data_IF_148231900073
#
_entry.id   IF_148231900073
#
_cell.length_a   1.000
_cell.length_b   1.000
_cell.length_c   1.000
_cell.angle_alpha   90.00
_cell.angle_beta   90.00
_cell.angle_gamma   90.00
#
_symmetry.space_group_name_H-M   'P 1'
#
loop_
_entity.id
_entity.type
_entity.pdbx_description
1 polymer ?
#
# COMPACT_ATOMS: atom_id res chain seq x y z
N UNK A 1 19.97 47.11 8.59
CA UNK A 1 20.51 45.92 8.80
C UNK A 1 19.40 44.98 8.38
N UNK A 2 19.55 43.92 7.89
CA UNK A 2 18.87 43.03 7.21
C UNK A 2 19.12 41.48 8.09
N UNK A 3 17.84 41.47 8.52
CA UNK A 3 17.97 40.06 8.81
C UNK A 3 17.32 38.90 8.09
N UNK A 4 17.76 37.79 7.25
CA UNK A 4 17.46 36.90 6.48
C UNK A 4 17.57 36.11 7.30
N UNK A 5 16.31 35.72 7.95
CA UNK A 5 15.89 34.60 8.73
C UNK A 5 16.24 33.25 7.82
N UNK A 6 17.18 32.74 7.47
CA UNK A 6 17.40 31.16 7.26
C UNK A 6 16.35 30.22 8.12
N UNK A 7 15.59 30.25 7.08
CA UNK A 7 14.25 28.76 7.83
C UNK A 7 15.41 27.43 7.91
N UNK A 8 16.04 26.86 9.22
CA UNK A 8 16.04 25.71 9.11
C UNK A 8 15.53 24.93 9.11
N UNK A 9 15.11 24.19 7.81
CA UNK A 9 14.40 23.24 7.95
C UNK A 9 14.21 22.09 8.79
N UNK A 10 13.90 21.68 9.65
CA UNK A 10 14.08 20.66 10.60
C UNK A 10 14.17 19.22 9.98
N UNK A 11 15.27 18.47 10.07
CA UNK A 11 15.22 17.33 9.41
C UNK A 11 14.13 16.36 9.49
N UNK A 12 13.03 16.65 10.61
CA UNK A 12 11.83 15.89 10.40
C UNK A 12 10.51 16.37 9.46
N UNK A 13 10.97 17.65 8.75
CA UNK A 13 10.30 18.17 7.25
C UNK A 13 10.35 18.03 6.35
N UNK A 14 11.11 16.82 6.23
CA UNK A 14 11.46 16.22 4.73
C UNK A 14 9.90 15.37 4.39
N UNK A 15 9.55 16.37 3.41
CA UNK A 15 8.73 15.75 2.10
C UNK A 15 9.20 14.45 2.08
N UNK A 16 8.47 13.49 2.62
CA UNK A 16 8.57 11.78 2.05
C UNK A 16 7.91 11.65 0.69
N UNK A 17 8.74 11.05 -0.07
CA UNK A 17 8.36 11.07 -1.90
C UNK A 17 6.82 10.23 -1.49
N UNK A 18 6.02 10.10 -2.32
CA UNK A 18 4.63 9.68 -2.19
C UNK A 18 4.92 8.12 -2.44
N UNK A 19 6.36 7.78 -3.80
CA UNK A 19 6.70 6.65 -4.25
C UNK A 19 6.74 5.98 -2.77
N UNK A 20 7.61 6.66 -1.47
CA UNK A 20 8.06 5.67 -0.79
C UNK A 20 6.87 5.52 0.00
N UNK A 21 6.00 5.99 0.40
CA UNK A 21 4.81 6.14 1.20
C UNK A 21 3.93 4.41 0.78
N UNK A 22 3.44 4.66 -0.57
CA UNK A 22 3.16 3.84 -1.14
C UNK A 22 3.52 2.15 -0.64
N UNK A 23 4.81 2.18 -1.38
CA UNK A 23 5.36 1.06 -0.81
C UNK A 23 5.55 0.44 0.49
N UNK A 24 5.98 1.28 1.46
CA UNK A 24 5.65 1.41 3.02
C UNK A 24 3.87 1.12 2.77
N UNK A 25 3.06 1.29 2.34
CA UNK A 25 1.78 0.74 2.80
C UNK A 25 1.46 -0.48 2.11
N UNK A 26 1.80 -0.78 1.29
CA UNK A 26 1.61 -1.91 0.55
C UNK A 26 2.76 -2.84 0.90
N UNK A 27 3.94 -2.64 1.73
CA UNK A 27 5.03 -3.09 2.68
C UNK A 27 3.82 -4.04 3.62
N UNK A 28 3.36 -2.58 4.39
CA UNK A 28 2.53 -3.23 5.96
C UNK A 28 1.14 -4.06 5.81
N UNK A 29 0.47 -3.79 4.45
CA UNK A 29 -0.70 -4.31 4.04
C UNK A 29 -0.33 -5.84 3.82
N UNK A 30 0.75 -6.30 3.27
CA UNK A 30 1.71 -7.35 2.96
C UNK A 30 1.84 -8.46 4.41
N UNK A 31 2.56 -7.34 5.35
CA UNK A 31 3.02 -8.40 6.33
C UNK A 31 1.60 -8.52 7.25
N UNK A 32 0.57 -7.42 7.42
CA UNK A 32 -0.87 -8.00 7.85
C UNK A 32 -1.59 -9.45 7.75
N UNK A 33 -1.34 -9.28 6.66
CA UNK A 33 -2.09 -10.50 5.30
C UNK A 33 -1.18 -11.91 6.18
N UNK A 34 0.15 -11.84 6.32
CA UNK A 34 1.10 -12.57 6.64
C UNK A 34 0.79 -12.89 7.88
N UNK A 35 0.76 -12.28 9.26
CA UNK A 35 0.43 -11.84 10.65
C UNK A 35 -0.57 -12.93 10.52
N UNK A 36 -1.84 -12.62 10.35
CA UNK A 36 -3.32 -12.75 10.47
C UNK A 36 -3.22 -14.61 9.70
N UNK A 37 -2.70 -15.01 8.83
CA UNK A 37 -2.68 -16.55 8.29
C UNK A 37 -2.34 -17.40 9.47
N UNK A 38 -0.93 -16.34 10.00
CA UNK A 38 0.19 -17.07 10.96
C UNK A 38 -0.54 -17.51 12.34
N UNK A 39 -1.08 -16.63 12.68
CA UNK A 39 -1.93 -16.33 14.15
C UNK A 39 -3.45 -17.49 14.06
N UNK A 40 -4.05 -16.95 12.83
CA UNK A 40 -4.96 -18.18 12.54
C UNK A 40 -4.68 -19.70 12.45
N UNK A 41 -3.41 -20.11 11.88
CA UNK A 41 -2.91 -21.35 11.76
C UNK A 41 -2.37 -21.82 13.21
N UNK A 42 -1.82 -20.71 14.16
CA UNK A 42 -1.65 -20.90 15.38
C UNK A 42 -2.76 -20.96 16.33
N UNK A 43 -3.59 -20.62 16.50
CA UNK A 43 -5.20 -21.17 17.01
C UNK A 43 -5.98 -22.42 16.98
N UNK A 44 -5.08 -23.24 15.07
CA UNK A 44 -5.92 -23.97 14.71
C UNK A 44 -7.20 -23.55 13.97
N UNK A 45 -7.54 -21.92 14.20
CA UNK A 45 -8.71 -21.65 13.24
C UNK A 45 -8.96 -22.06 11.77
N UNK A 46 -7.67 -21.99 11.03
CA UNK A 46 -7.59 -22.39 9.59
C UNK A 46 -6.84 -23.61 10.07
N UNK A 47 -6.78 -24.48 8.80
CA UNK A 47 -5.97 -25.53 8.22
C UNK A 47 -4.92 -25.06 6.95
N UNK A 48 -3.73 -25.48 7.01
CA UNK A 48 -2.81 -25.88 5.81
C UNK A 48 -3.52 -25.75 4.69
N UNK A 49 -3.87 -24.61 3.65
CA UNK A 49 -4.52 -25.23 1.99
C UNK A 49 -3.67 -26.29 1.46
N UNK A 50 -4.82 -27.57 1.82
CA UNK A 50 -4.77 -28.59 1.08
C UNK A 50 -5.90 -27.94 -0.42
N UNK A 51 -6.62 -27.47 -0.70
CA UNK A 51 -7.19 -27.11 -1.89
C UNK A 51 -6.24 -26.50 -3.26
N UNK A 52 -6.36 -27.30 -4.04
CA UNK A 52 -5.02 -26.51 -5.06
C UNK A 52 -6.02 -24.97 -5.79
N UNK A 53 -7.28 -25.22 -5.95
CA UNK A 53 -7.90 -23.57 -6.04
C UNK A 53 -7.16 -22.54 -5.39
N UNK A 54 -7.36 -23.07 -4.15
CA UNK A 54 -6.65 -21.83 -2.88
C UNK A 54 -5.39 -21.28 -3.18
N UNK A 55 -4.50 -22.58 -3.28
CA UNK A 55 -3.23 -21.96 -3.71
C UNK A 55 -2.78 -21.39 -4.99
N UNK A 56 -3.39 -21.82 -6.16
CA UNK A 56 -3.49 -21.64 -7.31
C UNK A 56 -3.83 -19.71 -7.41
N UNK A 57 -4.89 -19.21 -6.41
CA UNK A 57 -5.41 -17.89 -5.69
C UNK A 57 -4.52 -17.08 -4.73
N UNK A 58 -3.78 -18.24 -4.12
CA UNK A 58 -3.00 -17.29 -2.73
C UNK A 58 -1.88 -16.57 -3.51
N UNK A 59 -0.89 -18.16 -4.18
CA UNK A 59 0.22 -17.66 -4.70
C UNK A 59 0.70 -16.12 -5.87
N UNK A 60 0.05 -16.23 -6.54
CA UNK A 60 -0.17 -14.94 -7.33
C UNK A 60 -1.15 -13.62 -6.79
N UNK A 61 -1.71 -13.61 -5.99
CA UNK A 61 -2.00 -13.19 -4.92
C UNK A 61 -0.90 -11.75 -3.82
N UNK A 62 -0.22 -13.32 -3.71
CA UNK A 62 1.22 -12.61 -2.98
C UNK A 62 2.53 -11.90 -3.70
N UNK A 63 2.64 -12.95 -5.01
CA UNK A 63 3.56 -12.32 -6.24
C UNK A 63 3.11 -11.03 -6.25
N UNK A 64 1.43 -10.76 -6.05
CA UNK A 64 0.83 -9.03 -7.01
C UNK A 64 1.13 -7.95 -5.83
N UNK A 65 1.37 -8.42 -4.90
CA UNK A 65 1.14 -7.71 -3.31
C UNK A 65 2.89 -7.24 -3.28
N UNK A 66 3.37 -8.37 -3.39
CA UNK A 66 5.11 -7.99 -3.49
C UNK A 66 5.56 -7.32 -4.66
N UNK A 67 5.02 -7.47 -5.82
CA UNK A 67 4.84 -6.84 -7.11
C UNK A 67 4.59 -4.86 -6.99
N UNK A 68 3.55 -5.25 -6.20
CA UNK A 68 3.43 -3.53 -5.85
C UNK A 68 3.81 -2.60 -4.53
N UNK A 69 4.72 -3.30 -4.15
CA UNK A 69 5.74 -2.93 -3.49
C UNK A 69 7.04 -2.04 -4.20
N UNK A 70 7.60 -3.36 -5.09
CA UNK A 70 8.74 -2.62 -5.76
C UNK A 70 8.06 -1.75 -7.06
N UNK A 71 6.89 -2.00 -7.77
CA UNK A 71 6.21 -0.91 -8.78
C UNK A 71 5.97 0.37 -8.29
N UNK A 72 5.58 0.35 -7.21
CA UNK A 72 5.40 1.94 -6.20
C UNK A 72 7.19 2.93 -6.16
N UNK A 73 7.76 2.09 -6.27
CA UNK A 73 9.04 2.86 -5.84
C UNK A 73 9.74 3.08 -7.80
N UNK A 74 9.61 2.31 -8.23
CA UNK A 74 10.24 1.93 -9.87
C UNK A 74 9.08 2.73 -10.77
N UNK A 75 7.85 2.70 -10.73
CA UNK A 75 6.68 3.36 -11.20
C UNK A 75 6.66 4.67 -11.68
N UNK A 76 6.02 5.54 -13.11
CA UNK A 76 5.40 6.91 -12.85
C UNK A 76 4.35 6.97 -12.18
N UNK A 77 4.33 7.84 -11.97
CA UNK A 77 3.01 8.80 -11.41
C UNK A 77 1.54 8.13 -11.75
N UNK A 78 1.45 8.37 -13.20
CA UNK A 78 0.31 8.22 -13.78
C UNK A 78 -0.13 6.58 -13.74
N UNK A 79 0.67 5.71 -14.20
CA UNK A 79 0.28 4.30 -13.95
C UNK A 79 0.30 3.90 -12.82
N UNK A 80 0.90 4.46 -11.72
CA UNK A 80 1.25 3.58 -9.99
C UNK A 80 -0.49 4.70 -9.28
N UNK A 81 -0.41 5.63 -10.00
CA UNK A 81 -2.08 5.99 -9.14
C UNK A 81 -2.94 5.05 -9.52
N UNK A 82 -3.30 4.65 -10.99
CA UNK A 82 -4.41 3.84 -11.41
C UNK A 82 -4.34 2.57 -10.83
N UNK A 83 -3.07 1.46 -11.10
CA UNK A 83 -2.92 0.75 -10.53
C UNK A 83 -2.57 0.25 -8.41
N UNK A 84 -2.39 1.06 -8.06
CA UNK A 84 -2.62 1.08 -6.09
C UNK A 84 -4.15 1.32 -6.29
N UNK A 85 -5.23 2.33 -7.14
CA UNK A 85 -6.42 2.46 -6.43
C UNK A 85 -7.11 1.09 -6.73
N UNK A 86 -7.06 0.61 -7.87
CA UNK A 86 -7.67 -0.76 -8.66
C UNK A 86 -7.39 -1.94 -7.38
N UNK A 87 -5.66 -1.93 -7.57
CA UNK A 87 -5.42 -2.96 -6.28
C UNK A 87 -6.25 -2.84 -5.19
N UNK A 88 -6.19 -1.84 -4.78
CA UNK A 88 -6.74 -1.22 -3.60
C UNK A 88 -8.16 -1.64 -2.94
N UNK A 89 -9.37 -1.23 -4.56
CA UNK A 89 -10.32 -1.92 -4.52
C UNK A 89 -10.54 -3.28 -4.25
N UNK A 90 -9.77 -4.05 -5.07
CA UNK A 90 -9.78 -5.38 -5.14
C UNK A 90 -9.77 -5.85 -3.35
N UNK A 91 -8.52 -5.56 -3.07
CA UNK A 91 -8.36 -5.99 -1.36
C UNK A 91 -9.53 -5.44 -0.51
N UNK A 92 -10.01 -4.34 -0.95
CA UNK A 92 -10.95 -3.70 0.16
C UNK A 92 -12.07 -4.66 -0.06
N UNK A 93 -12.52 -5.40 -1.12
CA UNK A 93 -13.26 -6.21 -1.49
C UNK A 93 -13.34 -7.60 -0.64
N UNK A 94 -12.33 -7.96 -1.02
CA UNK A 94 -11.45 -9.42 -0.24
C UNK A 94 -11.25 -9.16 1.31
N UNK A 95 -11.07 -7.91 2.29
CA UNK A 95 -10.83 -8.06 3.48
C UNK A 95 -12.24 -7.63 4.04
N UNK A 96 -13.19 -6.74 3.01
CA UNK A 96 -14.75 -6.80 3.35
C UNK A 96 -14.90 -7.84 3.90
N UNK A 97 -14.91 -8.83 2.82
CA UNK A 97 -15.40 -10.43 3.15
C UNK A 97 -14.79 -11.47 4.33
N UNK A 98 -13.93 -10.68 4.37
CA UNK A 98 -12.87 -11.21 6.10
C UNK A 98 -13.58 -10.64 7.24
N UNK A 99 -13.92 -9.54 6.90
CA UNK A 99 -14.67 -8.65 8.23
C UNK A 99 -16.02 -9.29 8.49
N UNK A 100 -16.87 -9.80 7.33
CA UNK A 100 -18.06 -10.53 7.87
C UNK A 100 -18.30 -11.42 8.28
N UNK A 101 -17.03 -12.63 7.77
CA UNK A 101 -16.35 -13.89 8.68
C UNK A 101 -15.88 -13.62 9.51
N UNK A 102 -15.54 -12.80 10.20
CA UNK A 102 -15.11 -12.41 11.70
C UNK A 102 -15.80 -12.88 12.58
N UNK A 103 -15.15 -13.50 13.86
CA UNK A 103 -15.66 -13.95 14.58
C UNK A 103 -15.16 -14.10 16.09
N UNK A 104 -13.89 -13.14 15.95
CA UNK A 104 -12.89 -13.42 17.32
C UNK A 104 -12.43 -11.89 17.10
N UNK A 105 -12.40 -11.01 18.58
CA UNK A 105 -12.18 -9.45 18.42
C UNK A 105 -10.71 -9.36 17.56
N UNK A 106 -9.76 -10.36 17.53
CA UNK A 106 -8.58 -9.83 16.97
C UNK A 106 -8.91 -10.10 14.88
N UNK A 107 -9.78 -10.70 14.64
CA UNK A 107 -9.99 -10.58 13.56
C UNK A 107 -10.93 -9.46 13.17
N UNK A 108 -11.88 -8.52 13.80
CA UNK A 108 -12.41 -7.70 13.67
C UNK A 108 -11.35 -6.22 13.58
N UNK A 109 -9.97 -6.09 14.24
CA UNK A 109 -9.51 -5.50 14.62
C UNK A 109 -8.25 -5.92 13.09
N UNK A 110 -7.97 -6.74 12.79
CA UNK A 110 -7.41 -6.92 11.71
C UNK A 110 -7.85 -6.71 10.37
N UNK A 111 -9.15 -6.97 10.10
CA UNK A 111 -10.28 -6.70 9.29
C UNK A 111 -10.27 -4.77 8.75
N UNK A 112 -10.33 -4.48 10.33
CA UNK A 112 -10.56 -2.63 10.19
C UNK A 112 -9.14 -2.36 9.84
N UNK A 113 -7.97 -2.76 10.26
CA UNK A 113 -6.64 -2.53 9.89
C UNK A 113 -6.32 -2.60 8.28
N UNK A 114 -6.91 -3.66 7.99
CA UNK A 114 -6.90 -3.98 6.30
C UNK A 114 -7.73 -2.69 5.54
N UNK A 115 -8.77 -2.37 5.64
CA UNK A 115 -9.71 -1.53 4.90
C UNK A 115 -9.17 -0.07 5.41
N UNK A 116 -8.62 0.53 6.28
CA UNK A 116 -7.88 1.33 6.77
C UNK A 116 -6.53 1.67 6.01
N UNK A 117 -5.74 0.22 5.65
CA UNK A 117 -4.89 0.52 4.83
C UNK A 117 -5.10 0.65 3.83
N UNK A 118 -6.31 -0.19 2.57
CA UNK A 118 -6.68 0.64 1.40
C UNK A 118 -7.42 1.71 1.40
N UNK A 119 -7.68 2.21 2.60
CA UNK A 119 -8.56 3.68 2.57
C UNK A 119 -7.20 5.03 2.33
N UNK A 120 -6.18 4.27 2.82
CA UNK A 120 -4.52 5.20 3.02
C UNK A 120 -3.85 5.02 1.19
N UNK A 121 -3.89 4.04 1.05
CA UNK A 121 -3.49 3.95 -0.20
C UNK A 121 -4.06 4.20 -1.42
N UNK A 122 -5.78 4.43 -1.60
CA UNK A 122 -6.12 4.87 -2.30
C UNK A 122 -5.94 6.50 -2.27
N UNK A 123 -5.79 6.81 -1.11
CA UNK A 123 -5.85 8.55 -0.51
C UNK A 123 -4.67 9.25 -1.23
N UNK A 124 -3.71 8.50 -0.91
CA UNK A 124 -1.64 8.82 -1.25
C UNK A 124 -1.69 8.54 -2.51
N UNK A 125 -2.34 7.81 -2.97
CA UNK A 125 -2.45 7.48 -4.69
C UNK A 125 -2.74 8.91 -5.67
N UNK A 126 -4.01 8.86 -5.03
CA UNK A 126 -4.97 11.11 -5.19
C UNK A 126 -3.75 11.60 -5.23
N UNK A 127 -3.27 11.91 -4.27
CA UNK A 127 -2.23 12.72 -4.17
C UNK A 127 -0.89 12.65 -4.82
N UNK A 128 -0.40 12.16 -5.71
CA UNK A 128 0.31 11.55 -6.53
C UNK A 128 0.11 12.74 -8.04
N UNK A 129 0.72 13.66 -8.10
CA UNK A 129 -0.01 14.02 -9.30
C UNK A 129 0.87 14.36 -10.26
N UNK A 130 0.64 13.70 -11.16
CA UNK A 130 1.73 14.00 -11.99
C UNK A 130 2.19 15.63 -12.63
N UNK A 131 3.59 15.83 -12.26
CA UNK A 131 4.41 16.63 -12.40
C UNK A 131 4.46 16.81 -13.87
N UNK A 132 4.13 17.22 -14.95
CA UNK A 132 4.44 17.60 -16.44
C UNK A 132 5.53 18.90 -16.06
N UNK A 133 6.49 18.11 -16.45
CA UNK A 133 8.15 18.65 -16.53
C UNK A 133 7.42 19.90 -17.85
N UNK A 134 7.38 21.54 -17.64
CA UNK A 134 7.09 22.04 -18.83
C UNK A 134 8.36 21.83 -19.77
N UNK A 135 8.42 21.69 -20.88
CA UNK A 135 9.59 21.50 -21.82
C UNK A 135 10.15 23.31 -21.47
N UNK A 136 11.11 23.39 -20.96
CA UNK A 136 11.91 25.35 -20.92
C UNK A 136 12.93 24.44 -22.62
N UNK A 137 12.62 25.30 -22.74
CA UNK A 137 13.84 24.99 -24.24
C UNK A 137 15.29 25.65 -24.03
N UNK A 138 16.16 24.51 -24.14
CA UNK A 138 17.72 25.17 -23.65
C UNK A 138 17.58 26.01 -24.59
N UNK A 139 17.98 27.49 -23.94
CA UNK A 139 19.07 27.92 -24.49
C UNK A 139 20.12 28.25 -24.53
N UNK A 140 20.77 27.77 -25.92
CA UNK A 140 21.68 27.66 -26.06
C UNK A 140 22.53 29.42 -26.25
N UNK A 141 23.20 29.32 -25.48
CA UNK A 141 24.37 30.74 -25.25
C UNK A 141 25.66 31.03 -26.44
#
# INVERSE_FOLDING_TARGET
MNKNKTKVNNPEDAKVNVKVILAGLWAAHFLLWTFGDAISLMQGISKPAEDNLLLFVAIPTAIAQAGLIFLSLTGTAKVMRWVSILAALVFAVFNLGFLVDAHTGWQYLLGTAYLLFNALVIRYAWQWKSTVVPNTPVVEI
#
